data_IF_473094122966
#
_entry.id   IF_473094122966
#
_cell.length_a   1.000
_cell.length_b   1.000
_cell.length_c   1.000
_cell.angle_alpha   90.00
_cell.angle_beta   90.00
_cell.angle_gamma   90.00
#
_symmetry.space_group_name_H-M   'P 1'
#
loop_
_entity.id
_entity.type
_entity.pdbx_description
1 polymer ?
#
# COMPACT_ATOMS: atom_id res chain seq x y z
N UNK A 1 12.52 -7.26 22.43
CA UNK A 1 11.74 -5.67 22.78
C UNK A 1 12.10 -5.08 21.95
N UNK A 2 12.54 -5.66 20.48
CA UNK A 2 12.62 -4.75 19.31
C UNK A 2 11.57 -3.92 18.16
N UNK A 3 10.41 -5.32 18.24
CA UNK A 3 9.71 -5.08 17.15
C UNK A 3 8.37 -3.79 17.99
N UNK A 4 8.46 -3.48 19.02
CA UNK A 4 7.37 -2.08 19.48
C UNK A 4 8.15 -0.90 19.29
N UNK A 5 9.66 -1.30 19.87
CA UNK A 5 10.62 0.25 19.36
C UNK A 5 10.88 0.50 17.85
N UNK A 6 10.75 -0.46 16.75
CA UNK A 6 10.20 -0.43 15.68
C UNK A 6 9.37 0.48 14.91
N UNK A 7 8.01 -0.30 15.60
CA UNK A 7 7.09 0.59 15.28
C UNK A 7 6.77 1.68 15.85
N UNK A 8 7.25 2.42 17.03
CA UNK A 8 7.12 3.24 17.66
C UNK A 8 7.90 4.05 16.85
N UNK A 9 9.13 4.18 16.41
CA UNK A 9 9.90 4.63 16.27
C UNK A 9 9.65 5.70 14.56
N UNK A 10 8.61 4.15 13.87
CA UNK A 10 8.08 4.59 12.20
C UNK A 10 7.12 5.51 12.15
N UNK A 11 6.23 5.63 13.38
CA UNK A 11 4.87 5.77 13.41
C UNK A 11 4.78 6.37 15.30
N UNK A 12 5.57 7.51 15.48
CA UNK A 12 5.53 7.86 17.34
C UNK A 12 4.11 7.77 17.57
N UNK A 13 3.06 8.25 16.69
CA UNK A 13 1.69 9.04 16.64
C UNK A 13 0.82 7.22 17.33
N UNK A 14 1.43 6.08 16.97
CA UNK A 14 1.00 5.24 17.10
C UNK A 14 0.36 5.09 19.39
N UNK A 15 1.28 5.88 19.07
CA UNK A 15 0.97 5.57 20.91
C UNK A 15 -0.17 7.10 21.47
N UNK A 16 -0.69 7.04 20.96
CA UNK A 16 -2.06 8.35 21.04
C UNK A 16 -2.92 7.33 20.21
N UNK A 17 -3.07 6.50 19.94
CA UNK A 17 -4.54 5.25 19.55
C UNK A 17 -4.79 4.82 20.64
N UNK A 18 -6.25 4.55 20.68
CA UNK A 18 -6.77 4.04 21.38
C UNK A 18 -6.85 2.62 21.31
N UNK A 19 -7.05 1.57 21.83
CA UNK A 19 -6.99 -0.03 21.19
C UNK A 19 -8.40 -0.22 20.28
N UNK A 20 -9.52 0.49 20.51
CA UNK A 20 -10.60 0.37 19.82
C UNK A 20 -10.19 0.99 18.66
N UNK A 21 -9.42 2.58 18.19
CA UNK A 21 -9.53 2.96 17.51
C UNK A 21 -8.40 2.17 16.71
N UNK A 22 -7.47 1.40 16.90
CA UNK A 22 -6.56 0.22 16.39
C UNK A 22 -7.07 -0.23 15.42
N UNK A 23 -8.43 -1.19 16.55
CA UNK A 23 -9.15 -2.47 16.36
C UNK A 23 -10.34 -1.91 15.13
N UNK A 24 -10.60 -0.60 14.99
CA UNK A 24 -11.43 -0.67 13.59
C UNK A 24 -10.67 -0.27 12.71
N UNK A 25 -9.29 0.47 12.91
CA UNK A 25 -8.62 0.32 11.38
C UNK A 25 -8.19 -0.61 11.26
N UNK A 26 -7.60 -1.76 12.04
CA UNK A 26 -7.12 -2.94 11.34
C UNK A 26 -8.65 -3.84 10.68
N UNK A 27 -9.58 -4.13 11.42
CA UNK A 27 -10.93 -4.55 10.04
C UNK A 27 -11.28 -3.53 8.80
N UNK A 28 -11.13 -2.81 8.38
CA UNK A 28 -11.50 -1.93 7.96
C UNK A 28 -9.99 -2.19 6.57
N UNK A 29 -8.76 -2.44 7.53
CA UNK A 29 -7.58 -2.65 6.11
C UNK A 29 -7.91 -3.83 5.79
N UNK A 30 -8.57 -5.06 7.03
CA UNK A 30 -8.90 -6.64 6.35
C UNK A 30 -9.45 -5.88 5.12
N UNK A 31 -11.12 -5.57 5.50
CA UNK A 31 -11.98 -5.79 4.51
C UNK A 31 -11.89 -4.68 3.20
N UNK A 32 -10.97 -4.19 3.07
CA UNK A 32 -10.64 -3.24 2.00
C UNK A 32 -9.57 -3.62 1.03
N UNK A 33 -8.31 -4.38 1.55
CA UNK A 33 -7.80 -5.06 1.35
C UNK A 33 -8.20 -6.64 0.85
N UNK A 34 -8.91 -6.68 1.27
CA UNK A 34 -9.64 -8.59 1.41
C UNK A 34 -8.14 -9.43 1.65
N UNK A 35 -8.07 -8.78 3.07
CA UNK A 35 -6.52 -9.79 3.35
C UNK A 35 -7.34 -10.50 4.88
N UNK A 36 -6.92 -11.51 5.66
CA UNK A 36 -6.85 -12.07 6.93
C UNK A 36 -6.25 -11.31 7.57
N UNK A 37 -6.59 -11.29 8.89
CA UNK A 37 -6.35 -10.13 10.24
C UNK A 37 -4.77 -10.18 10.22
N UNK A 38 -4.21 -11.90 10.52
CA UNK A 38 -2.93 -11.86 10.80
C UNK A 38 -1.98 -11.64 10.27
N UNK A 39 -2.76 -11.55 8.51
CA UNK A 39 -1.77 -10.70 7.48
C UNK A 39 -1.49 -8.90 7.36
N UNK A 40 -2.92 -8.82 8.16
CA UNK A 40 -3.12 -7.17 8.12
C UNK A 40 -1.81 -6.68 9.39
N UNK A 41 -1.95 -7.67 10.02
CA UNK A 41 -1.04 -7.78 11.42
C UNK A 41 0.70 -7.46 11.15
N UNK A 42 0.74 -8.50 10.22
CA UNK A 42 2.48 -8.22 9.83
C UNK A 42 2.69 -7.09 9.19
N UNK A 43 1.68 -6.98 7.98
CA UNK A 43 1.62 -5.29 7.34
C UNK A 43 2.08 -4.15 8.23
N UNK A 44 1.72 -3.85 9.30
CA UNK A 44 1.64 -3.23 10.49
C UNK A 44 2.64 -3.47 11.26
N UNK A 45 3.09 -4.38 11.19
CA UNK A 45 4.42 -4.66 12.31
C UNK A 45 5.44 -4.04 11.32
N UNK A 46 5.63 -4.52 9.98
CA UNK A 46 6.63 -3.79 8.85
C UNK A 46 6.13 -2.62 8.60
N UNK A 47 5.25 -2.02 8.11
CA UNK A 47 4.76 -0.60 7.58
C UNK A 47 3.53 0.10 8.22
N UNK A 48 4.00 0.66 10.12
CA UNK A 48 3.19 0.99 10.83
C UNK A 48 2.41 2.44 10.29
N UNK A 49 3.07 2.85 9.26
CA UNK A 49 2.55 4.07 8.92
C UNK A 49 1.60 4.03 7.89
N UNK A 50 1.15 2.97 7.37
CA UNK A 50 -0.02 2.54 6.92
C UNK A 50 -1.37 3.17 8.04
N UNK A 51 -1.38 2.96 8.88
CA UNK A 51 -2.63 3.49 10.05
C UNK A 51 -2.89 4.90 10.06
N UNK A 52 -1.34 5.80 9.70
CA UNK A 52 -1.66 7.13 9.45
C UNK A 52 -2.69 7.76 8.55
N UNK A 53 -2.54 6.44 7.16
CA UNK A 53 -3.59 7.20 6.40
C UNK A 53 -4.92 7.22 6.96
N UNK A 54 -6.05 8.10 6.19
CA UNK A 54 -7.19 8.14 6.15
C UNK A 54 -7.77 7.15 5.48
N UNK A 55 -9.21 6.78 5.89
CA UNK A 55 -9.54 6.04 5.10
C UNK A 55 -10.18 6.17 4.04
N UNK A 56 -10.28 7.05 3.85
CA UNK A 56 -10.69 8.16 2.38
C UNK A 56 -9.57 8.34 1.56
N UNK A 57 -8.33 8.47 1.70
CA UNK A 57 -6.82 8.24 1.35
C UNK A 57 -6.95 6.45 0.51
N UNK A 58 -7.13 5.86 1.39
CA UNK A 58 -7.12 4.45 1.09
C UNK A 58 -7.86 4.29 0.04
N UNK A 59 -9.23 4.77 0.09
CA UNK A 59 -10.36 4.19 -0.63
C UNK A 59 -10.04 4.71 -2.42
N UNK A 60 -9.67 5.91 -1.93
CA UNK A 60 -9.34 7.10 -3.48
C UNK A 60 -7.92 6.14 -4.02
N UNK A 61 -6.98 5.79 -3.42
CA UNK A 61 -5.95 5.39 -4.16
C UNK A 61 -6.28 3.76 -4.51
N UNK A 62 -7.24 3.16 -4.09
CA UNK A 62 -7.53 1.65 -4.51
C UNK A 62 -8.19 1.72 -6.03
N UNK A 63 -9.31 2.65 -5.66
CA UNK A 63 -9.54 3.22 -6.82
C UNK A 63 -8.84 3.56 -8.19
N UNK A 64 -8.26 4.58 -7.90
CA UNK A 64 -7.01 5.02 -8.52
C UNK A 64 -6.75 4.17 -9.49
N UNK A 65 -5.79 2.95 -8.44
CA UNK A 65 -5.13 1.83 -8.96
C UNK A 65 -5.80 0.82 -9.63
N UNK A 66 -7.11 0.78 -9.55
CA UNK A 66 -8.38 -0.19 -10.21
C UNK A 66 -8.55 0.43 -11.55
N UNK A 67 -8.41 2.19 -11.66
CA UNK A 67 -8.84 2.12 -12.59
C UNK A 67 -7.69 2.70 -13.68
N UNK A 68 -6.22 2.89 -13.44
CA UNK A 68 -5.28 3.36 -14.26
C UNK A 68 -4.80 1.42 -14.76
N UNK A 69 -4.82 0.78 -13.96
CA UNK A 69 -4.43 -0.61 -14.01
C UNK A 69 -5.19 -1.77 -14.75
N UNK A 70 -6.86 -1.47 -14.94
CA UNK A 70 -7.85 -2.46 -15.20
C UNK A 70 -7.70 -3.51 -14.38
N UNK A 71 -6.79 -4.06 -13.95
CA UNK A 71 -6.56 -5.03 -13.49
C UNK A 71 -7.71 -5.51 -12.00
N UNK A 72 -8.27 -7.50 -11.62
CA UNK A 72 -9.30 -7.83 -11.17
C UNK A 72 -8.76 -7.16 -9.67
N UNK A 73 -9.40 -6.81 -9.11
CA UNK A 73 -9.40 -6.16 -7.65
C UNK A 73 -8.64 -7.54 -6.89
N UNK A 74 -8.75 -8.50 -6.55
CA UNK A 74 -8.16 -9.07 -5.89
C UNK A 74 -6.83 -9.82 -6.44
N UNK A 75 -6.00 -9.27 -7.52
CA UNK A 75 -4.92 -9.25 -7.93
C UNK A 75 -4.37 -7.56 -7.50
N UNK A 76 -4.81 -6.65 -7.67
CA UNK A 76 -4.63 -5.52 -6.80
C UNK A 76 -4.38 -5.53 -5.38
N UNK A 77 -5.61 -6.06 -4.66
CA UNK A 77 -5.12 -5.83 -3.21
C UNK A 77 -4.36 -7.11 -2.60
N UNK A 78 -3.82 -8.53 -3.55
CA UNK A 78 -2.68 -8.65 -3.49
C UNK A 78 -1.34 -8.19 -3.54
N UNK A 79 -1.00 -7.52 -4.51
CA UNK A 79 0.20 -6.38 -4.62
C UNK A 79 0.08 -5.42 -3.91
N UNK A 80 -1.06 -4.61 -2.94
CA UNK A 80 -0.53 -3.97 -1.65
C UNK A 80 -0.51 -4.33 -0.95
N UNK A 81 -0.80 -5.42 -0.51
CA UNK A 81 -0.21 -6.37 0.73
C UNK A 81 1.13 -6.84 0.95
N UNK A 82 1.48 -7.00 -0.41
CA UNK A 82 3.17 -7.54 -0.72
C UNK A 82 3.88 -5.90 -0.57
N UNK A 83 3.42 -4.87 -1.13
CA UNK A 83 3.96 -3.93 -1.17
C UNK A 83 3.26 -2.44 -0.49
N UNK A 84 2.81 -2.34 0.89
CA UNK A 84 1.89 -1.53 1.26
C UNK A 84 2.65 0.29 0.75
N UNK A 85 3.37 0.17 0.93
CA UNK A 85 4.25 1.95 0.79
C UNK A 85 3.39 1.96 -0.73
N UNK A 86 2.91 1.88 -1.68
CA UNK A 86 1.98 1.84 -2.85
C UNK A 86 1.00 2.90 -2.19
N UNK A 87 0.71 2.81 -1.14
CA UNK A 87 -0.60 3.27 -0.56
C UNK A 87 -0.21 5.29 -0.43
N UNK A 88 1.04 5.33 -0.05
CA UNK A 88 1.75 6.39 0.74
C UNK A 88 2.31 6.93 -0.85
N UNK A 89 1.78 6.83 -1.70
CA UNK A 89 2.56 7.42 -3.01
C UNK A 89 1.41 8.68 -3.97
N UNK A 90 1.87 9.80 -3.87
CA UNK A 90 0.78 10.31 -4.80
C UNK A 90 0.26 9.92 -5.44
N UNK A 91 -0.77 10.53 -5.89
CA UNK A 91 -1.68 9.61 -7.06
C UNK A 91 -0.79 10.29 -8.89
N UNK A 92 -0.46 11.60 -8.62
CA UNK A 92 0.93 12.14 -9.76
C UNK A 92 1.91 11.05 -9.92
N UNK A 93 2.40 10.59 -8.86
CA UNK A 93 3.37 9.82 -9.11
C UNK A 93 3.30 8.63 -9.34
N UNK A 94 1.86 8.04 -8.89
CA UNK A 94 1.94 6.78 -9.18
C UNK A 94 1.11 6.52 -11.18
N UNK A 95 0.18 7.51 -11.46
CA UNK A 95 -0.11 7.68 -12.41
C UNK A 95 1.37 8.21 -13.68
N UNK A 96 1.75 8.23 -13.62
CA UNK A 96 3.14 8.71 -14.16
C UNK A 96 4.56 7.76 -13.88
N UNK A 97 4.68 6.88 -13.24
CA UNK A 97 4.98 5.56 -12.86
C UNK A 97 4.92 4.42 -13.77
N UNK A 98 3.48 4.03 -13.44
CA UNK A 98 2.41 3.18 -14.74
C UNK A 98 2.69 3.91 -16.02
N UNK A 99 2.50 4.63 -16.34
CA UNK A 99 2.15 5.27 -17.79
C UNK A 99 3.76 4.70 -18.12
N UNK A 100 4.84 5.95 -17.60
CA UNK A 100 6.38 5.70 -17.94
C UNK A 100 6.38 4.02 -18.54
N UNK A 101 6.29 2.97 -17.10
CA UNK A 101 6.84 1.63 -17.58
C UNK A 101 5.69 1.05 -18.81
N UNK A 102 4.25 1.03 -18.62
CA UNK A 102 3.73 0.57 -20.13
C UNK A 102 4.21 1.53 -21.55
N UNK A 103 4.72 2.80 -20.99
CA UNK A 103 4.66 3.43 -22.47
C UNK A 103 6.24 3.25 -22.85
N UNK A 104 7.08 3.26 -22.47
CA UNK A 104 8.31 3.01 -22.61
C UNK A 104 9.19 1.91 -22.67
N UNK A 105 8.92 0.65 -21.61
CA UNK A 105 8.85 -0.67 -21.64
C UNK A 105 8.18 -1.41 -22.01
N UNK A 106 6.87 -1.25 -22.35
CA UNK A 106 5.89 -2.38 -23.04
C UNK A 106 5.41 -3.10 -21.71
N UNK A 107 5.45 -2.80 -20.62
CA UNK A 107 4.98 -3.76 -19.73
C UNK A 107 3.19 -3.51 -19.23
N UNK A 108 3.28 -4.90 -19.21
CA UNK A 108 1.99 -4.99 -19.32
C UNK A 108 1.24 -4.81 -17.75
N UNK A 109 -0.03 -4.60 -17.30
CA UNK A 109 -0.32 -3.73 -15.90
C UNK A 109 -0.50 -5.08 -14.90
N UNK A 110 -0.79 -6.13 -15.65
CA UNK A 110 -0.64 -7.72 -14.69
C UNK A 110 1.10 -7.88 -14.01
N UNK A 111 2.20 -7.64 -14.99
CA UNK A 111 3.15 -8.00 -14.71
C UNK A 111 3.77 -6.55 -13.48
N UNK A 112 3.66 -5.55 -13.73
CA UNK A 112 3.41 -4.46 -12.85
C UNK A 112 3.08 -4.79 -11.35
N UNK A 113 1.77 -5.33 -11.55
CA UNK A 113 1.12 -5.85 -10.16
C UNK A 113 1.72 -7.08 -9.29
N UNK A 114 2.59 -7.64 -10.05
CA UNK A 114 2.71 -9.06 -9.83
C UNK A 114 4.32 -8.47 -9.08
N UNK A 115 4.78 -7.36 -9.61
CA UNK A 115 6.02 -6.71 -9.39
C UNK A 115 6.26 -5.37 -8.41
N UNK A 116 5.37 -5.02 -7.77
CA UNK A 116 4.23 -4.06 -6.41
C UNK A 116 6.08 -3.05 -6.46
N UNK A 117 6.73 -3.37 -6.31
CA UNK A 117 7.92 -2.91 -5.50
C UNK A 117 8.31 -1.76 -6.84
N UNK A 118 8.29 -1.78 -8.03
CA UNK A 118 8.54 -0.83 -9.65
C UNK A 118 7.69 0.17 -9.18
N UNK A 119 6.91 0.36 -8.13
CA UNK A 119 6.02 1.43 -8.30
C UNK A 119 6.45 2.73 -6.76
N UNK A 120 7.13 1.36 -6.35
CA UNK A 120 8.08 2.78 -5.11
C UNK A 120 9.48 3.26 -5.58
N UNK A 121 9.95 2.10 -6.29
CA UNK A 121 11.38 2.49 -6.93
C UNK A 121 11.68 3.85 -7.44
N UNK A 122 12.71 4.66 -7.47
CA UNK A 122 13.10 5.91 -8.20
C UNK A 122 13.44 5.17 -9.04
N UNK A 123 12.79 5.84 -10.58
CA UNK A 123 12.72 4.98 -11.77
C UNK A 123 14.44 6.24 -12.56
N UNK A 124 14.47 6.98 -12.16
CA UNK A 124 15.98 7.79 -12.54
C UNK A 124 17.44 6.74 -12.71
N UNK A 125 16.75 5.74 -11.88
CA UNK A 125 18.56 4.78 -11.81
C UNK A 125 18.92 3.51 -12.33
N UNK A 126 17.75 2.90 -13.08
CA UNK A 126 17.40 1.51 -13.30
C UNK A 126 17.11 1.19 -14.84
N UNK A 127 16.68 1.80 -15.61
CA UNK A 127 16.47 2.08 -16.74
C UNK A 127 16.93 2.73 -17.93
#
# INVERSE_FOLDING_TARGET
MDKIHGIVRKMPAILGLSEEKLRIKLEFLSTILNCPMDKICDIIFRTPTVLGLSEDKIRSKMDLLSSILGCPMDKLCSAVCKCPHILGLSETKLHSKIEYMVTKFGLENGYILDRPVLLTLSLEKRF
#
